data_IF_915814559663
#
_entry.id   IF_915814559663
#
_cell.length_a   1.000
_cell.length_b   1.000
_cell.length_c   1.000
_cell.angle_alpha   90.00
_cell.angle_beta   90.00
_cell.angle_gamma   90.00
#
_symmetry.space_group_name_H-M   'P 1'
#
loop_
_entity.id
_entity.type
_entity.pdbx_description
1 polymer ?
#
# COMPACT_ATOMS: atom_id res chain seq x y z
N UNK A 1 48.92 21.83 18.30
CA UNK A 1 48.21 20.47 18.71
C UNK A 1 46.43 20.98 18.14
N UNK A 2 46.10 21.05 17.48
CA UNK A 2 44.57 21.56 16.99
C UNK A 2 44.26 20.31 16.62
N UNK A 3 43.37 19.20 17.33
CA UNK A 3 42.69 18.29 16.64
C UNK A 3 41.34 18.74 15.82
N UNK A 4 40.84 18.61 14.79
CA UNK A 4 40.40 18.77 13.97
C UNK A 4 39.35 17.35 13.63
N UNK A 5 38.27 17.04 13.91
CA UNK A 5 37.26 16.79 13.99
C UNK A 5 37.15 16.06 12.75
N UNK A 6 37.20 14.65 12.55
CA UNK A 6 36.66 14.36 10.68
C UNK A 6 34.93 13.55 11.31
N UNK A 7 34.26 14.96 11.00
CA UNK A 7 32.50 14.97 11.06
C UNK A 7 32.70 13.96 9.90
N UNK A 8 32.69 12.57 9.73
CA UNK A 8 32.26 11.76 8.52
C UNK A 8 30.69 12.06 7.92
N UNK A 9 30.44 13.01 7.06
CA UNK A 9 29.32 13.73 6.53
C UNK A 9 28.64 12.08 5.79
N UNK A 10 27.81 11.46 6.42
CA UNK A 10 27.44 10.23 5.76
C UNK A 10 26.76 10.77 4.46
N UNK A 11 27.37 10.95 3.41
CA UNK A 11 26.68 10.59 2.18
C UNK A 11 25.73 10.02 1.72
N UNK A 12 24.68 9.39 2.82
CA UNK A 12 23.72 8.88 2.15
C UNK A 12 23.10 9.53 1.12
N UNK A 13 24.24 10.01 -0.19
CA UNK A 13 22.95 9.86 -1.35
C UNK A 13 21.76 9.17 -1.60
N UNK A 14 20.55 10.14 -1.49
CA UNK A 14 19.28 9.49 -1.59
C UNK A 14 19.71 9.05 -3.01
N UNK A 15 19.77 8.24 -2.71
CA UNK A 15 19.80 6.79 -4.37
C UNK A 15 18.01 7.07 -4.63
N UNK A 16 17.61 8.50 -5.86
CA UNK A 16 16.20 8.31 -5.66
C UNK A 16 15.26 7.55 -7.02
N UNK A 17 16.00 6.50 -6.33
CA UNK A 17 15.36 5.30 -7.45
C UNK A 17 15.41 3.85 -6.43
N UNK A 18 15.94 3.57 -5.20
CA UNK A 18 15.37 2.51 -4.52
C UNK A 18 14.52 2.43 -3.85
N UNK A 19 13.56 1.55 -3.37
CA UNK A 19 12.44 1.74 -2.27
C UNK A 19 12.95 0.51 -1.50
N UNK A 20 13.05 1.28 -0.21
CA UNK A 20 13.52 0.15 0.97
C UNK A 20 13.01 0.65 2.27
N UNK A 21 12.19 -0.75 3.12
CA UNK A 21 11.80 -0.59 3.97
C UNK A 21 10.71 -2.08 4.43
N UNK A 22 9.92 -1.46 4.71
CA UNK A 22 9.09 -3.09 5.48
C UNK A 22 7.48 -3.19 5.01
N UNK A 23 7.38 -3.86 4.99
CA UNK A 23 5.76 -4.76 4.42
C UNK A 23 5.06 -5.33 5.34
N UNK A 24 4.02 -4.56 5.73
CA UNK A 24 3.14 -5.52 6.87
C UNK A 24 2.41 -6.18 5.77
N UNK A 25 2.52 -7.67 5.00
CA UNK A 25 2.18 -8.23 4.78
C UNK A 25 1.28 -9.66 5.11
N UNK A 26 1.85 -9.44 6.53
CA UNK A 26 1.45 -10.73 7.43
C UNK A 26 0.44 -11.21 7.35
N UNK A 27 -0.19 -12.66 7.55
CA UNK A 27 -1.67 -13.16 8.10
C UNK A 27 -1.54 -13.00 9.84
N UNK A 28 -2.96 -12.58 10.25
CA UNK A 28 -2.77 -12.76 11.34
C UNK A 28 -3.20 -10.97 12.41
N UNK A 29 -3.11 -11.01 13.68
CA UNK A 29 -3.32 -9.51 13.98
C UNK A 29 -2.78 -8.28 13.32
N UNK A 30 -2.97 -7.27 12.56
CA UNK A 30 -2.40 -6.29 12.14
C UNK A 30 -1.63 -5.62 13.61
N UNK A 31 -0.36 -4.71 13.17
CA UNK A 31 0.64 -4.00 13.79
C UNK A 31 -1.05 -2.94 14.69
N UNK A 32 -0.54 -2.59 16.01
CA UNK A 32 -1.66 -1.44 16.70
C UNK A 32 -0.97 -0.04 16.35
N UNK A 33 -1.79 0.84 15.45
CA UNK A 33 -0.83 2.23 15.41
C UNK A 33 0.29 2.85 16.22
N UNK A 34 0.24 2.55 17.74
CA UNK A 34 1.84 2.86 18.42
C UNK A 34 2.71 1.85 18.05
N UNK A 35 2.56 0.83 17.16
CA UNK A 35 3.46 0.14 16.89
C UNK A 35 3.92 0.27 15.40
N UNK A 36 3.36 0.79 14.55
CA UNK A 36 3.49 1.92 13.40
C UNK A 36 4.31 2.53 13.32
N UNK A 37 3.89 3.28 14.34
CA UNK A 37 4.34 4.61 14.61
C UNK A 37 6.09 4.51 15.03
N UNK A 38 6.34 3.34 16.40
CA UNK A 38 7.80 3.23 16.41
C UNK A 38 8.23 2.88 15.60
N UNK A 39 7.86 1.57 14.46
CA UNK A 39 8.37 1.61 13.55
C UNK A 39 8.82 2.44 12.51
N UNK A 40 8.27 4.00 12.21
CA UNK A 40 8.73 4.80 11.37
C UNK A 40 9.43 5.54 11.83
N UNK A 41 9.76 5.73 13.28
CA UNK A 41 10.39 6.30 13.68
C UNK A 41 12.13 5.09 13.63
N UNK A 42 12.11 3.92 13.96
CA UNK A 42 13.35 3.72 13.70
C UNK A 42 13.84 3.29 12.21
N UNK A 43 12.46 2.81 11.17
CA UNK A 43 12.96 3.10 9.87
C UNK A 43 13.90 4.38 9.42
N UNK A 44 13.88 5.53 10.00
CA UNK A 44 13.98 6.91 9.36
C UNK A 44 15.78 6.78 10.15
N UNK A 45 15.82 6.02 11.56
CA UNK A 45 16.95 5.60 12.23
C UNK A 45 17.85 5.03 11.18
N UNK A 46 16.94 3.99 10.90
CA UNK A 46 18.30 3.44 9.98
C UNK A 46 18.26 3.52 8.04
N UNK A 47 17.81 4.86 7.83
CA UNK A 47 18.21 5.63 6.64
C UNK A 47 17.32 4.37 5.65
N UNK A 48 15.79 3.83 5.90
CA UNK A 48 14.76 3.05 5.47
C UNK A 48 13.68 4.25 4.52
N UNK A 49 13.31 4.14 3.59
CA UNK A 49 12.04 5.43 3.41
C UNK A 49 10.72 4.75 3.05
N UNK A 50 10.54 3.55 3.12
CA UNK A 50 8.93 3.06 2.51
C UNK A 50 8.59 2.08 3.58
N UNK A 51 6.89 2.53 3.74
CA UNK A 51 6.33 1.62 4.66
C UNK A 51 5.06 1.10 3.39
N UNK A 52 4.93 -0.48 3.27
CA UNK A 52 3.62 -0.77 3.08
C UNK A 52 2.60 -1.01 3.56
N UNK A 53 1.62 -0.68 3.78
CA UNK A 53 0.52 -1.06 4.18
C UNK A 53 -0.31 -2.30 3.56
N UNK A 54 -0.16 -3.30 3.79
CA UNK A 54 -0.99 -4.55 3.65
C UNK A 54 -1.71 -5.42 4.34
N UNK A 55 -1.55 -5.56 5.69
CA UNK A 55 -2.33 -6.45 6.53
C UNK A 55 -3.69 -7.51 5.83
N UNK A 56 -3.38 -8.72 5.95
CA UNK A 56 -3.62 -9.71 5.47
C UNK A 56 -5.24 -9.68 6.23
N UNK A 57 -5.77 -9.00 7.28
CA UNK A 57 -6.46 -9.30 8.42
C UNK A 57 -7.25 -7.75 8.32
N UNK A 58 -6.84 -7.18 7.54
CA UNK A 58 -7.46 -6.17 7.52
C UNK A 58 -9.02 -6.49 6.15
N UNK A 59 -10.14 -6.16 6.30
CA UNK A 59 -11.32 -6.67 5.86
C UNK A 59 -10.97 -6.00 4.54
N UNK A 60 -11.70 -4.53 4.78
CA UNK A 60 -11.40 -4.15 3.71
C UNK A 60 -9.94 -3.39 2.77
N UNK A 61 -8.94 -4.00 3.51
CA UNK A 61 -7.87 -4.06 2.19
C UNK A 61 -7.99 -5.41 1.53
N UNK A 62 -8.58 -6.24 1.56
CA UNK A 62 -8.98 -7.64 1.25
C UNK A 62 -10.25 -7.99 0.98
N UNK A 63 -10.88 -8.90 1.86
CA UNK A 63 -12.28 -9.41 1.67
C UNK A 63 -13.62 -8.47 1.16
N UNK A 64 -13.49 -6.84 1.72
CA UNK A 64 -14.78 -6.32 1.36
C UNK A 64 -13.82 -5.14 0.85
N UNK A 65 -12.67 -5.38 0.11
CA UNK A 65 -11.85 -4.07 -0.86
C UNK A 65 -12.97 -3.12 -1.36
N UNK A 66 -13.91 -2.73 -1.62
CA UNK A 66 -14.89 -2.34 -2.22
C UNK A 66 -16.09 -1.26 -1.35
N UNK A 67 -15.96 -1.99 0.06
CA UNK A 67 -16.30 -1.72 1.23
C UNK A 67 -15.57 -0.18 1.39
N UNK A 68 -15.97 1.72 1.69
CA UNK A 68 -15.17 2.56 1.92
C UNK A 68 -15.25 2.41 3.96
N UNK A 69 -13.80 3.31 3.83
CA UNK A 69 -13.73 3.29 4.85
C UNK A 69 -14.65 4.50 5.82
N UNK A 70 -15.06 3.84 6.96
CA UNK A 70 -16.01 4.98 8.00
C UNK A 70 -15.31 6.17 8.57
N UNK A 71 -15.77 7.51 8.92
CA UNK A 71 -15.18 8.42 9.22
C UNK A 71 -13.93 8.01 10.24
N UNK A 72 -14.19 7.53 11.54
CA UNK A 72 -13.48 6.82 11.80
C UNK A 72 -12.15 5.84 11.63
N UNK A 73 -12.36 5.38 10.57
CA UNK A 73 -11.49 4.41 10.14
C UNK A 73 -10.40 5.69 9.57
N UNK A 74 -11.17 6.90 8.70
CA UNK A 74 -10.64 7.93 8.18
C UNK A 74 -9.32 8.38 8.56
N UNK A 75 -10.02 8.58 9.92
CA UNK A 75 -9.23 9.90 11.35
C UNK A 75 -8.21 9.08 11.30
N UNK A 76 -8.41 7.52 11.25
CA UNK A 76 -6.85 6.76 11.94
C UNK A 76 -5.94 6.38 10.81
N UNK A 77 -6.36 6.28 9.40
CA UNK A 77 -5.61 6.23 8.16
C UNK A 77 -4.69 7.41 7.87
N UNK A 78 -5.87 8.46 8.27
CA UNK A 78 -4.95 10.05 7.94
C UNK A 78 -4.11 10.26 9.59
N UNK A 79 -4.24 10.29 10.37
CA UNK A 79 -3.47 10.30 11.22
C UNK A 79 -1.92 9.43 10.86
N UNK A 80 -1.48 7.87 10.73
CA UNK A 80 -1.13 7.14 10.48
C UNK A 80 -0.22 7.08 9.02
N UNK A 81 -0.81 7.94 8.24
CA UNK A 81 -0.37 8.61 6.83
C UNK A 81 0.64 9.76 7.20
N UNK A 82 -0.09 10.50 7.93
CA UNK A 82 0.91 11.74 8.26
C UNK A 82 1.85 11.55 9.32
N UNK A 83 2.38 10.84 10.14
CA UNK A 83 3.26 10.00 11.00
C UNK A 83 4.19 9.40 9.99
N UNK A 84 3.78 8.77 9.22
CA UNK A 84 4.67 8.07 8.30
C UNK A 84 5.56 9.30 7.40
N UNK A 85 4.53 10.03 7.20
CA UNK A 85 5.61 11.59 6.48
C UNK A 85 6.24 12.33 7.17
N UNK A 86 6.13 12.28 8.52
CA UNK A 86 6.61 13.30 9.35
C UNK A 86 8.11 12.56 9.71
N UNK A 87 8.16 11.62 9.86
CA UNK A 87 9.15 10.46 9.45
C UNK A 87 9.91 10.23 8.26
N UNK A 88 9.70 11.21 7.36
CA UNK A 88 10.33 10.97 5.70
C UNK A 88 10.21 9.73 5.44
N UNK A 89 8.93 9.23 5.56
CA UNK A 89 8.80 7.60 5.32
C UNK A 89 7.97 8.15 4.18
N UNK A 90 7.82 6.97 2.73
CA UNK A 90 6.58 6.65 1.39
C UNK A 90 5.70 5.89 1.97
N UNK A 91 4.11 6.24 2.41
CA UNK A 91 3.46 5.36 2.76
C UNK A 91 2.56 4.62 1.32
N UNK A 92 2.37 3.74 1.22
CA UNK A 92 2.70 2.81 0.03
C UNK A 92 0.81 1.99 0.70
N UNK A 93 -0.43 2.75 0.02
CA UNK A 93 -1.49 1.15 0.40
C UNK A 93 -1.43 0.53 -0.87
N UNK A 94 -1.15 -0.29 -0.36
CA UNK A 94 -1.96 -1.96 -1.25
C UNK A 94 -3.33 -2.15 -0.75
N UNK A 95 -3.92 -2.43 -2.17
CA UNK A 95 -5.42 -3.32 -1.72
C UNK A 95 -5.00 -4.62 -2.76
N UNK A 96 -6.09 -5.52 -2.08
CA UNK A 96 -5.93 -7.00 -2.73
C UNK A 96 -7.43 -6.79 -3.33
N UNK A 97 -7.63 -7.07 -4.57
CA UNK A 97 -9.09 -7.09 -4.80
C UNK A 97 -8.99 -8.53 -5.17
N UNK A 98 -8.30 -9.43 -5.71
CA UNK A 98 -8.18 -10.67 -5.86
C UNK A 98 -9.21 -11.86 -5.97
N UNK A 99 -9.57 -11.64 -4.92
CA UNK A 99 -10.57 -12.79 -4.21
C UNK A 99 -11.92 -12.92 -5.02
N UNK A 100 -12.45 -11.62 -5.47
CA UNK A 100 -14.10 -11.84 -5.57
C UNK A 100 -14.47 -10.93 -6.73
N UNK A 101 -12.88 -10.73 -7.45
CA UNK A 101 -13.30 -9.23 -8.69
C UNK A 101 -13.68 -9.89 -9.82
N UNK A 102 -14.51 -9.49 -10.36
CA UNK A 102 -14.89 -9.43 -12.17
C UNK A 102 -14.22 -8.72 -13.02
N UNK A 103 -12.82 -8.76 -13.20
CA UNK A 103 -11.65 -7.65 -14.13
C UNK A 103 -12.30 -7.27 -15.06
N UNK A 104 -13.46 -7.63 -15.89
CA UNK A 104 -14.31 -7.45 -16.83
C UNK A 104 -15.31 -6.32 -16.53
N UNK A 105 -15.52 -5.71 -15.44
CA UNK A 105 -17.02 -5.45 -15.33
C UNK A 105 -16.70 -3.57 -14.72
N UNK A 106 -17.32 -2.99 -15.18
CA UNK A 106 -17.08 -1.48 -15.34
C UNK A 106 -17.15 -1.19 -13.80
N UNK A 107 -18.34 -1.51 -13.35
CA UNK A 107 -18.69 -1.40 -11.62
C UNK A 107 -17.43 -1.36 -10.96
N UNK A 108 -16.65 -2.93 -11.24
CA UNK A 108 -15.15 -3.03 -10.26
C UNK A 108 -14.49 -1.99 -10.13
N UNK A 109 -14.24 -2.13 -11.50
CA UNK A 109 -13.17 -0.49 -11.76
C UNK A 109 -13.78 0.71 -11.40
N UNK A 110 -14.78 1.31 -11.06
CA UNK A 110 -15.29 2.18 -10.78
C UNK A 110 -15.00 2.31 -8.80
N UNK A 111 -15.79 1.01 -8.37
CA UNK A 111 -15.33 0.67 -6.84
C UNK A 111 -14.04 1.02 -6.84
N UNK A 112 -12.98 0.34 -7.42
CA UNK A 112 -11.62 0.45 -7.05
C UNK A 112 -11.06 1.60 -6.76
N UNK A 113 -11.40 2.62 -8.38
CA UNK A 113 -11.30 4.32 -8.56
C UNK A 113 -11.95 4.76 -7.10
N UNK A 114 -12.68 4.84 -6.57
CA UNK A 114 -13.48 5.49 -5.65
C UNK A 114 -13.04 5.06 -4.29
N UNK A 115 -12.09 3.61 -4.18
CA UNK A 115 -11.20 3.27 -2.78
C UNK A 115 -10.00 4.01 -2.62
N UNK A 116 -9.56 4.19 -3.39
CA UNK A 116 -8.12 4.66 -3.99
C UNK A 116 -8.29 5.93 -4.11
N UNK A 117 -9.50 6.80 -4.58
CA UNK A 117 -9.78 8.11 -4.30
C UNK A 117 -9.49 8.73 -2.64
N UNK A 118 -10.94 7.86 -2.04
CA UNK A 118 -10.92 8.20 -0.74
C UNK A 118 -9.70 7.84 0.28
N UNK A 119 -8.44 6.79 -0.29
CA UNK A 119 -7.27 6.94 0.59
C UNK A 119 -6.08 8.11 0.09
N UNK A 120 -6.33 8.43 -0.94
CA UNK A 120 -5.97 9.59 -1.87
C UNK A 120 -6.05 10.94 -0.84
N UNK A 121 -7.60 11.13 -0.86
CA UNK A 121 -7.55 12.41 0.64
C UNK A 121 -7.57 12.40 1.73
N UNK A 122 -7.65 10.91 2.51
CA UNK A 122 -6.37 10.60 3.31
C UNK A 122 -4.81 11.50 3.46
N UNK A 123 -4.31 11.75 1.91
CA UNK A 123 -3.24 12.18 2.04
C UNK A 123 -1.98 11.02 1.37
N UNK A 124 -2.82 9.89 1.51
CA UNK A 124 -1.24 8.89 0.69
C UNK A 124 -1.56 9.27 -0.98
N UNK A 125 0.00 9.14 -1.81
CA UNK A 125 0.61 9.58 -2.45
C UNK A 125 0.93 8.47 -3.42
N UNK A 126 0.95 6.87 -2.99
CA UNK A 126 1.16 6.05 -3.21
C UNK A 126 0.96 4.49 -3.49
N UNK A 127 0.75 4.07 -4.52
CA UNK A 127 -0.61 2.86 -4.35
C UNK A 127 -0.03 1.15 -4.61
N UNK A 128 -0.68 -0.12 -4.29
CA UNK A 128 -0.30 -0.90 -4.60
C UNK A 128 -1.17 -1.66 -5.21
N UNK A 129 -1.17 -2.78 -6.06
CA UNK A 129 -2.61 -3.70 -6.61
C UNK A 129 -1.95 -5.09 -5.90
N UNK A 130 -2.80 -6.14 -5.58
CA UNK A 130 -2.01 -6.94 -4.98
C UNK A 130 -2.91 -8.08 -5.94
N UNK A 131 -2.34 -9.00 -6.25
CA UNK A 131 -2.96 -10.18 -6.86
C UNK A 131 -2.75 -11.75 -6.31
N UNK A 132 -2.05 -12.17 -5.01
CA UNK A 132 -1.38 -12.36 -4.52
C UNK A 132 -2.16 -13.67 -3.47
N UNK A 133 -2.02 -15.00 -3.51
CA UNK A 133 -2.77 -15.96 -2.81
C UNK A 133 -4.37 -15.66 -3.25
N UNK A 134 -4.62 -15.98 -4.56
CA UNK A 134 -6.01 -16.10 -5.07
C UNK A 134 -6.08 -17.23 -6.08
N UNK A 135 -7.47 -17.64 -6.23
CA UNK A 135 -7.58 -18.73 -7.08
C UNK A 135 -7.33 -18.89 -9.04
N UNK A 136 -6.21 -18.89 -9.96
CA UNK A 136 -6.16 -18.42 -11.06
C UNK A 136 -6.74 -18.33 -11.79
N UNK A 137 -8.48 -19.47 -11.66
CA UNK A 137 -9.21 -19.12 -12.16
C UNK A 137 -10.28 -17.71 -12.90
N UNK A 138 -10.46 -17.71 -14.07
CA UNK A 138 -11.05 -16.55 -13.73
C UNK A 138 -12.60 -16.70 -14.29
N UNK A 139 -13.66 -15.95 -13.91
CA UNK A 139 -15.02 -15.96 -13.64
C UNK A 139 -15.03 -16.32 -15.55
N UNK A 140 -16.16 -16.85 -15.62
CA UNK A 140 -17.10 -16.99 -17.27
C UNK A 140 -16.82 -15.49 -17.67
N UNK A 141 -17.48 -14.46 -17.54
CA UNK A 141 -17.50 -14.03 -18.10
C UNK A 141 -15.68 -12.74 -18.44
N UNK A 142 -15.31 -13.20 -17.59
CA UNK A 142 -13.55 -12.34 -17.67
C UNK A 142 -12.78 -13.29 -19.12
N UNK A 143 -13.56 -14.63 -18.84
CA UNK A 143 -12.79 -15.37 -20.28
C UNK A 143 -13.30 -15.13 -21.20
N UNK A 144 -14.88 -14.54 -21.46
CA UNK A 144 -15.30 -14.36 -22.80
C UNK A 144 -14.33 -12.85 -23.48
N UNK A 145 -13.63 -12.32 -22.27
CA UNK A 145 -12.95 -10.62 -22.79
C UNK A 145 -12.01 -10.75 -22.68
N UNK A 146 -10.96 -11.80 -21.54
CA UNK A 146 -9.86 -11.61 -21.35
C UNK A 146 -9.20 -13.11 -21.94
N UNK A 147 -7.64 -12.93 -22.70
CA UNK A 147 -7.07 -14.13 -23.40
C UNK A 147 -6.29 -14.87 -21.95
N UNK A 148 -5.99 -14.48 -21.05
CA UNK A 148 -5.16 -15.30 -19.80
C UNK A 148 -5.71 -14.02 -18.45
N UNK A 149 -5.71 -14.88 -17.35
CA UNK A 149 -5.20 -13.81 -16.29
C UNK A 149 -4.16 -12.69 -16.06
N UNK A 150 -3.71 -13.07 -16.21
CA UNK A 150 -2.31 -12.23 -16.99
C UNK A 150 -2.90 -10.69 -17.47
N UNK A 151 -3.19 -11.21 -18.54
CA UNK A 151 -4.02 -9.86 -19.40
C UNK A 151 -5.10 -9.20 -18.92
N UNK A 152 -6.22 -10.27 -17.93
CA UNK A 152 -7.16 -9.76 -17.39
C UNK A 152 -6.68 -8.28 -15.83
N UNK A 153 -5.69 -9.27 -14.97
CA UNK A 153 -4.65 -8.41 -14.09
C UNK A 153 -4.16 -6.94 -14.52
N UNK A 154 -3.81 -7.04 -15.62
CA UNK A 154 -2.97 -5.92 -16.63
C UNK A 154 -3.80 -4.55 -16.99
N UNK A 155 -4.97 -5.72 -17.64
CA UNK A 155 -5.93 -4.25 -18.11
C UNK A 155 -6.65 -3.64 -17.03
N UNK A 156 -6.76 -3.79 -15.96
CA UNK A 156 -7.29 -3.75 -14.77
C UNK A 156 -6.84 -2.87 -14.03
N UNK A 157 -5.55 -3.08 -14.04
CA UNK A 157 -3.98 -2.12 -13.23
C UNK A 157 -4.37 -0.93 -14.32
N UNK A 158 -4.17 -0.93 -15.37
CA UNK A 158 -3.52 0.05 -16.36
C UNK A 158 -5.38 1.22 -16.43
N UNK A 159 -6.33 0.79 -15.82
CA UNK A 159 -7.58 1.62 -15.77
C UNK A 159 -7.83 2.15 -14.81
N UNK A 160 -7.34 2.17 -14.01
CA UNK A 160 -6.92 2.89 -12.71
C UNK A 160 -5.56 4.05 -12.55
#
# INVERSE_FOLDING_TARGET
MAVTNGASHNSNTKNGNFICGVVEGFYGRPWTTEQRKDLFQKMKKWGMDSYLYAPKDDYKHRAYWRDLYTVEEAEHLTGLITAAKECGISFYYALSPGLDITYSSPKEIAALKRKLEQVSQFGCIAFALLFDDIEPEMSEADKEVFQSFAHAQVSFIKMV
#
